data_IF_273627454323
#
_entry.id   IF_273627454323
#
_cell.length_a   1.000
_cell.length_b   1.000
_cell.length_c   1.000
_cell.angle_alpha   90.00
_cell.angle_beta   90.00
_cell.angle_gamma   90.00
#
_symmetry.space_group_name_H-M   'P 1'
#
loop_
_entity.id
_entity.type
_entity.pdbx_description
1 polymer ?
#
# COMPACT_ATOMS: atom_id res chain seq x y z
N UNK A 1 -9.45 14.71 -6.55
CA UNK A 1 -9.52 13.69 -5.82
C UNK A 1 -9.23 12.18 -7.24
N UNK A 2 -8.37 11.30 -6.57
CA UNK A 2 -8.73 10.19 -7.58
C UNK A 2 -10.15 9.52 -6.83
N UNK A 3 -11.39 9.00 -7.75
CA UNK A 3 -12.10 8.15 -6.95
C UNK A 3 -11.94 6.48 -7.19
N UNK A 4 -11.94 5.70 -6.42
CA UNK A 4 -11.49 4.76 -6.61
C UNK A 4 -13.24 3.94 -5.69
N UNK A 5 -13.98 3.35 -6.76
CA UNK A 5 -15.08 2.23 -6.07
C UNK A 5 -14.66 1.03 -5.87
N UNK A 6 -14.68 0.57 -4.86
CA UNK A 6 -14.02 -0.43 -4.15
C UNK A 6 -14.97 -1.66 -3.85
N UNK A 7 -16.49 -1.44 -4.32
CA UNK A 7 -17.64 -2.08 -4.35
C UNK A 7 -17.52 -2.84 -5.81
N UNK A 8 -16.67 -2.27 -6.95
CA UNK A 8 -16.64 -3.09 -8.09
C UNK A 8 -15.26 -3.59 -8.43
N UNK A 9 -14.79 -4.97 -8.79
CA UNK A 9 -14.16 -5.94 -8.52
C UNK A 9 -13.18 -4.96 -9.96
N UNK A 10 -13.32 -3.99 -10.51
CA UNK A 10 -12.55 -3.44 -10.90
C UNK A 10 -12.49 -1.53 -11.07
N UNK A 11 -11.93 -1.58 -10.11
CA UNK A 11 -11.47 0.48 -9.46
C UNK A 11 -11.64 1.37 -10.55
N UNK A 12 -11.03 0.60 -11.77
CA UNK A 12 -10.60 1.83 -12.82
C UNK A 12 -11.97 1.70 -13.88
N UNK A 13 -13.27 1.21 -14.00
CA UNK A 13 -14.04 1.26 -15.17
C UNK A 13 -14.17 2.43 -15.45
N UNK A 14 -14.95 2.39 -16.47
CA UNK A 14 -15.18 3.43 -17.72
C UNK A 14 -13.70 4.91 -18.15
N UNK A 15 -12.47 4.77 -17.25
CA UNK A 15 -11.42 5.78 -17.76
C UNK A 15 -10.20 5.11 -17.35
N UNK A 16 -10.07 3.83 -17.59
CA UNK A 16 -8.76 3.18 -16.87
C UNK A 16 -7.51 3.63 -17.85
N UNK A 17 -6.86 3.98 -18.45
CA UNK A 17 -5.81 4.55 -18.55
C UNK A 17 -5.50 5.77 -17.91
N UNK A 18 -6.47 6.51 -17.77
CA UNK A 18 -6.04 8.11 -16.75
C UNK A 18 -6.37 7.87 -15.63
N UNK A 19 -7.02 6.93 -15.15
CA UNK A 19 -6.90 6.13 -13.62
C UNK A 19 -5.73 5.78 -13.03
N UNK A 20 -5.07 4.32 -14.43
CA UNK A 20 -3.80 4.06 -14.24
C UNK A 20 -2.88 5.04 -14.53
N UNK A 21 -2.98 6.09 -15.02
CA UNK A 21 -1.68 7.05 -15.16
C UNK A 21 -1.81 7.66 -13.71
N UNK A 22 -3.07 8.48 -13.81
CA UNK A 22 -2.94 9.33 -12.18
C UNK A 22 -2.25 8.38 -10.74
N UNK A 23 -2.82 6.98 -11.05
CA UNK A 23 -2.33 6.59 -9.48
C UNK A 23 -0.44 6.28 -10.21
N UNK A 24 -0.58 5.62 -11.00
CA UNK A 24 1.18 5.80 -11.08
C UNK A 24 1.87 6.83 -10.84
N UNK A 25 1.56 8.04 -11.79
CA UNK A 25 2.03 9.59 -11.34
C UNK A 25 2.14 9.97 -9.59
N UNK A 26 1.10 9.75 -9.08
CA UNK A 26 1.03 9.57 -7.69
C UNK A 26 2.00 9.14 -6.57
N UNK A 27 2.30 8.01 -7.41
CA UNK A 27 3.00 6.65 -6.51
C UNK A 27 4.46 7.54 -6.69
N UNK A 28 4.94 7.86 -8.47
CA UNK A 28 5.92 8.41 -8.58
C UNK A 28 6.93 9.81 -7.30
N UNK A 29 5.29 10.88 -7.39
CA UNK A 29 5.64 11.53 -6.35
C UNK A 29 5.96 11.12 -4.80
N UNK A 30 5.16 10.03 -4.66
CA UNK A 30 4.75 9.69 -3.44
C UNK A 30 6.72 9.29 -2.77
N UNK A 31 6.94 7.86 -3.51
CA UNK A 31 8.05 7.33 -3.77
C UNK A 31 9.99 8.24 -3.75
N UNK A 32 9.92 9.85 -4.54
CA UNK A 32 10.52 10.80 -4.68
C UNK A 32 10.22 11.22 -3.06
N UNK A 33 9.51 11.34 -2.45
CA UNK A 33 9.53 12.39 -0.97
C UNK A 33 9.71 11.30 0.19
N UNK A 34 9.37 10.21 0.01
CA UNK A 34 9.36 9.54 1.11
C UNK A 34 10.22 7.97 0.74
N UNK A 35 10.95 7.66 2.01
CA UNK A 35 11.44 6.02 1.83
C UNK A 35 10.47 5.35 2.40
N UNK A 36 10.44 4.74 1.50
CA UNK A 36 9.07 3.35 1.63
C UNK A 36 9.69 1.82 1.65
N UNK A 37 9.87 1.17 2.74
CA UNK A 37 10.29 -0.05 2.63
C UNK A 37 8.94 -0.60 2.75
N UNK A 38 8.81 -2.19 2.01
CA UNK A 38 8.35 -3.38 2.56
C UNK A 38 9.15 -4.76 2.50
N UNK A 39 8.60 -5.33 3.89
CA UNK A 39 8.70 -6.78 3.89
C UNK A 39 7.19 -7.56 3.80
N UNK A 40 7.59 -8.87 3.81
CA UNK A 40 6.52 -10.25 3.86
C UNK A 40 6.36 -10.42 5.47
N UNK A 41 5.05 -11.34 5.42
CA UNK A 41 4.76 -11.98 6.63
C UNK A 41 5.76 -12.81 7.15
N UNK A 42 5.92 -13.48 6.02
CA UNK A 42 7.12 -14.72 6.59
C UNK A 42 8.30 -14.02 7.21
N UNK A 43 9.00 -12.73 6.48
CA UNK A 43 10.20 -12.77 7.07
C UNK A 43 9.99 -11.54 8.12
N UNK A 44 9.31 -11.06 8.22
CA UNK A 44 8.88 -10.30 9.96
C UNK A 44 8.38 -11.23 11.04
N UNK A 45 7.78 -12.44 10.87
CA UNK A 45 8.17 -13.43 11.72
C UNK A 45 9.46 -14.26 12.07
N UNK A 46 9.85 -13.82 11.31
CA UNK A 46 11.49 -14.28 11.71
C UNK A 46 12.39 -12.91 12.06
N UNK A 47 12.16 -11.79 12.33
CA UNK A 47 12.60 -10.68 12.92
C UNK A 47 12.43 -10.72 14.35
N UNK A 48 13.47 -10.35 15.00
CA UNK A 48 13.78 -10.45 16.80
C UNK A 48 13.56 -9.11 16.56
N UNK A 49 12.33 -8.02 17.48
CA UNK A 49 12.20 -6.86 17.85
C UNK A 49 13.21 -5.52 17.39
N UNK A 50 14.87 -5.59 17.85
CA UNK A 50 15.71 -5.08 17.75
C UNK A 50 16.01 -4.96 15.93
N UNK A 51 15.85 -6.25 15.40
CA UNK A 51 16.16 -6.19 13.90
C UNK A 51 14.81 -5.54 13.09
N UNK A 52 13.66 -5.28 13.66
CA UNK A 52 12.80 -5.45 13.19
C UNK A 52 12.66 -3.60 13.52
N UNK A 53 13.28 -3.06 14.66
CA UNK A 53 12.87 -1.36 14.88
C UNK A 53 14.43 -0.94 13.90
N UNK A 54 15.66 -1.55 13.89
CA UNK A 54 16.72 -0.78 12.94
C UNK A 54 16.39 -0.95 11.69
N UNK A 55 15.49 -2.29 11.13
CA UNK A 55 14.93 -1.81 9.66
C UNK A 55 13.71 -0.62 9.43
N UNK A 56 12.62 -0.51 10.82
CA UNK A 56 12.26 0.23 10.87
C UNK A 56 12.69 1.85 10.61
N UNK A 57 13.47 2.07 11.23
CA UNK A 57 14.23 3.21 11.25
C UNK A 57 15.26 4.17 9.98
N UNK A 58 15.29 3.27 9.35
CA UNK A 58 16.04 3.42 7.38
C UNK A 58 14.73 3.94 6.52
N UNK A 59 13.31 3.96 6.93
CA UNK A 59 12.53 4.65 6.13
C UNK A 59 11.28 4.92 6.98
N UNK A 60 10.83 6.06 5.93
CA UNK A 60 9.98 6.96 6.87
C UNK A 60 8.09 6.01 6.52
N UNK A 61 8.06 5.47 5.85
CA UNK A 61 7.39 4.23 5.96
C UNK A 61 7.51 2.85 5.90
N UNK A 62 7.12 1.97 6.42
CA UNK A 62 7.17 0.28 6.75
C UNK A 62 6.06 -0.48 6.56
N UNK A 63 6.03 -1.31 5.20
CA UNK A 63 4.77 -2.04 5.26
C UNK A 63 5.41 -3.40 5.67
N UNK A 64 4.26 -4.37 6.31
CA UNK A 64 4.82 -5.65 5.62
C UNK A 64 3.39 -6.64 4.79
N UNK A 65 3.52 -7.15 4.12
CA UNK A 65 2.58 -7.72 3.32
C UNK A 65 2.14 -8.98 3.21
N UNK A 66 1.16 -9.93 3.29
CA UNK A 66 0.36 -11.29 3.58
C UNK A 66 -0.23 -11.21 2.65
N UNK A 67 0.36 -12.05 1.37
CA UNK A 67 -0.91 -12.76 0.50
C UNK A 67 -2.00 -13.57 0.86
N UNK A 68 -3.41 -13.04 0.20
CA UNK A 68 -4.15 -14.06 0.31
C UNK A 68 -4.76 -14.27 -0.99
N UNK A 69 -5.92 -15.41 -0.80
CA UNK A 69 -6.48 -15.58 -1.87
C UNK A 69 -7.32 -14.76 -3.21
N UNK A 70 -7.06 -13.60 -3.72
CA UNK A 70 -7.64 -13.00 -4.33
C UNK A 70 -7.59 -11.33 -3.97
N UNK A 71 -6.53 -11.23 -2.80
CA UNK A 71 -5.88 -10.18 -2.57
C UNK A 71 -4.71 -10.03 -1.48
N UNK A 72 -4.46 -9.27 -1.17
CA UNK A 72 -3.47 -8.78 -0.02
C UNK A 72 -3.83 -8.22 1.10
N UNK A 73 -3.36 -8.59 2.42
CA UNK A 73 -3.23 -7.88 3.45
C UNK A 73 -1.82 -7.10 3.77
N UNK A 74 -1.85 -5.70 3.51
CA UNK A 74 -0.80 -4.90 3.83
C UNK A 74 -0.99 -3.98 5.35
N UNK A 75 0.03 -4.54 6.36
CA UNK A 75 -0.08 -3.69 8.01
C UNK A 75 0.82 -2.99 7.60
N UNK A 76 0.37 -1.75 7.88
CA UNK A 76 1.70 -0.76 8.37
C UNK A 76 2.19 -0.67 9.63
N UNK A 77 3.58 -0.98 9.93
CA UNK A 77 4.69 -0.66 10.88
C UNK A 77 5.19 0.44 11.62
N UNK A 78 5.38 0.75 10.25
CA UNK A 78 5.25 2.42 10.89
C UNK A 78 5.51 3.24 9.51
N UNK A 79 4.50 4.67 9.81
CA UNK A 79 4.14 5.83 9.87
C UNK A 79 4.46 6.89 10.02
N UNK A 80 5.19 7.81 9.60
CA UNK A 80 6.04 9.35 10.46
C UNK A 80 5.33 9.89 9.60
N UNK A 81 4.16 10.32 8.50
CA UNK A 81 3.96 11.21 7.27
C UNK A 81 2.30 11.40 7.45
N UNK A 82 2.16 12.35 7.18
CA UNK A 82 0.67 12.78 7.14
C UNK A 82 -0.39 12.58 5.76
N UNK A 83 0.15 10.97 5.65
CA UNK A 83 -0.52 11.12 4.24
C UNK A 83 -1.82 10.24 4.69
N UNK A 84 -2.76 10.89 3.37
CA UNK A 84 -4.39 10.05 3.65
C UNK A 84 -3.86 8.44 3.12
N UNK A 85 -5.51 7.76 3.72
CA UNK A 85 -5.60 6.34 3.19
C UNK A 85 -5.71 5.65 1.74
N UNK A 86 -6.07 6.73 1.01
CA UNK A 86 -5.47 6.62 -0.10
C UNK A 86 -4.18 6.58 -0.88
N UNK A 87 -3.29 7.74 -0.32
CA UNK A 87 -2.00 7.23 -0.87
C UNK A 87 -1.37 6.22 -0.15
N UNK A 88 -1.61 5.84 1.10
CA UNK A 88 -1.18 4.53 1.49
C UNK A 88 -1.81 3.79 0.95
N UNK A 89 -3.51 3.18 0.14
CA UNK A 89 -3.72 2.16 -0.66
C UNK A 89 -2.44 2.65 -2.01
N UNK A 90 -2.35 3.40 -2.09
CA UNK A 90 -1.20 3.36 -3.58
C UNK A 90 -0.46 2.66 -3.59
N UNK A 91 0.53 3.41 -2.05
CA UNK A 91 1.63 2.69 -1.91
C UNK A 91 1.75 1.50 -1.63
N UNK A 92 0.61 0.88 -1.14
CA UNK A 92 0.69 -0.40 -0.66
C UNK A 92 0.61 -1.49 -2.23
N UNK A 93 -0.30 -0.70 -2.82
CA UNK A 93 -0.36 -1.39 -4.23
C UNK A 93 0.52 -0.87 -5.61
N UNK A 94 1.87 -0.42 -4.72
CA UNK A 94 2.75 -0.29 -5.92
C UNK A 94 2.63 0.74 -7.21
N UNK A 95 1.43 1.53 -7.12
CA UNK A 95 0.73 2.77 -7.84
C UNK A 95 -0.02 1.69 -9.15
N UNK A 96 -0.60 0.29 -8.64
CA UNK A 96 -1.26 0.15 -9.53
C UNK A 96 -2.89 0.05 -9.17
N UNK A 97 -3.12 -0.72 -8.01
CA UNK A 97 -4.35 -0.26 -8.01
C UNK A 97 -5.92 -0.16 -8.68
N UNK A 98 -5.65 -0.71 -9.46
CA UNK A 98 -6.85 -1.49 -11.02
C UNK A 98 -7.76 -2.28 -10.23
N UNK A 99 -7.55 -3.15 -9.22
CA UNK A 99 -8.98 -3.76 -8.83
C UNK A 99 -8.97 -3.19 -7.55
N UNK A 100 -8.35 -2.38 -7.41
CA UNK A 100 -8.61 -1.41 -5.74
C UNK A 100 -8.79 -2.17 -4.27
N UNK A 101 -8.73 -1.24 -3.53
CA UNK A 101 -8.26 -1.89 -1.86
C UNK A 101 -8.99 -0.63 -0.72
N UNK A 102 -9.32 -1.23 -0.12
CA UNK A 102 -10.00 -0.54 1.37
C UNK A 102 -8.87 -0.38 2.66
N UNK A 103 -8.99 0.51 3.80
CA UNK A 103 -8.67 0.44 4.60
C UNK A 103 -9.46 -0.76 5.76
N UNK A 104 -8.99 -1.21 6.53
CA UNK A 104 -9.81 -2.12 7.33
C UNK A 104 -9.67 -2.00 8.83
N UNK A 105 -9.29 -0.57 9.19
CA UNK A 105 -8.75 -0.25 10.40
C UNK A 105 -7.43 -1.00 10.75
N UNK A 106 -6.97 -0.59 12.20
CA UNK A 106 -6.23 -0.92 13.05
C UNK A 106 -4.51 -1.12 12.06
N UNK A 107 -4.63 -0.09 11.08
CA UNK A 107 -2.85 0.30 10.51
C UNK A 107 -3.68 -0.99 9.02
N UNK A 108 -4.31 -1.68 9.02
CA UNK A 108 -4.38 -2.81 7.87
C UNK A 108 -4.89 -1.83 6.96
N UNK A 109 -4.18 -2.51 5.49
CA UNK A 109 -5.27 -1.76 3.83
C UNK A 109 -5.33 -3.57 3.07
N UNK A 110 -6.55 -3.92 2.99
CA UNK A 110 -6.85 -4.76 1.64
C UNK A 110 -6.71 -4.50 0.45
N UNK A 111 -5.62 -5.05 -0.34
CA UNK A 111 -5.66 -5.00 -1.81
C UNK A 111 -6.25 -5.88 -2.20
N UNK A 112 -7.21 -6.06 -3.41
CA UNK A 112 -7.64 -6.77 -4.25
C UNK A 112 -6.77 -6.85 -5.30
N UNK A 113 -6.37 -8.55 -5.93
CA UNK A 113 -5.91 -9.11 -6.73
C UNK A 113 -6.81 -10.05 -7.30
N UNK A 114 -6.20 -10.01 -8.84
CA UNK A 114 -6.45 -10.94 -9.73
C UNK A 114 -4.97 -12.07 -10.00
#
# INVERSE_FOLDING_TARGET
MIDFDVKKGYAFSGNEREKSKAVHERFSELTKKYSIGKTNSFSLKKMTEKELEAEMEKFDIFISREPKYHHSIHTVLKNNTDLSNEDMLIICDSGNLCFGGSYEGHNQYRISED
#
